data_IF_468422480032
#
_entry.id   IF_468422480032
#
_cell.length_a   1.000
_cell.length_b   1.000
_cell.length_c   1.000
_cell.angle_alpha   90.00
_cell.angle_beta   90.00
_cell.angle_gamma   90.00
#
_symmetry.space_group_name_H-M   'P 1'
#
loop_
_entity.id
_entity.type
_entity.pdbx_description
1 polymer ?
#
# COMPACT_ATOMS: atom_id res chain seq x y z
N UNK A 1 41.09 53.47 81.13
CA UNK A 1 41.92 54.54 80.33
C UNK A 1 41.03 54.52 79.14
N UNK A 2 40.11 55.35 78.92
CA UNK A 2 39.77 56.54 77.95
C UNK A 2 39.68 56.40 76.62
N UNK A 3 38.21 56.97 75.98
CA UNK A 3 37.91 58.09 75.69
C UNK A 3 36.92 57.81 74.17
N UNK A 4 35.34 58.03 74.44
CA UNK A 4 34.98 59.36 73.90
C UNK A 4 35.10 59.02 72.58
N UNK A 5 33.74 59.14 71.33
CA UNK A 5 32.68 60.30 71.53
C UNK A 5 32.37 60.09 70.05
N UNK A 6 31.10 59.98 69.63
CA UNK A 6 29.91 61.12 69.41
C UNK A 6 30.09 61.25 68.33
N UNK A 7 28.50 61.15 66.80
CA UNK A 7 27.81 62.07 66.23
C UNK A 7 28.65 61.79 64.53
N UNK A 8 27.58 61.48 63.91
CA UNK A 8 26.05 62.26 63.62
C UNK A 8 25.56 62.09 62.32
N UNK A 9 24.03 61.72 62.18
CA UNK A 9 23.05 61.54 61.54
C UNK A 9 23.33 61.89 59.30
N UNK A 10 23.39 61.14 58.73
CA UNK A 10 22.27 61.25 57.64
C UNK A 10 21.88 60.30 57.02
N UNK A 11 20.59 60.66 56.82
CA UNK A 11 19.46 60.01 56.13
C UNK A 11 19.68 59.78 54.69
N UNK A 12 19.63 59.05 54.13
CA UNK A 12 19.28 59.16 52.35
C UNK A 12 18.18 57.86 52.23
N UNK A 13 17.21 58.07 51.74
CA UNK A 13 16.04 57.29 51.22
C UNK A 13 16.93 56.46 50.26
N UNK A 14 16.67 55.43 49.89
CA UNK A 14 17.42 54.54 49.15
C UNK A 14 15.30 53.58 48.15
N UNK A 15 15.00 54.29 47.12
CA UNK A 15 13.84 53.96 46.46
C UNK A 15 14.38 52.15 46.46
N UNK A 16 12.57 51.57 46.88
CA UNK A 16 12.85 50.45 45.94
C UNK A 16 12.06 50.10 44.85
N UNK A 17 13.16 49.75 44.05
CA UNK A 17 13.50 49.67 42.94
C UNK A 17 12.36 48.50 42.68
N UNK A 18 11.24 48.05 42.43
CA UNK A 18 10.37 46.27 42.04
C UNK A 18 10.71 46.01 40.58
N UNK A 19 11.44 45.26 41.34
CA UNK A 19 12.15 44.24 39.99
C UNK A 19 10.67 43.19 39.57
N UNK A 20 9.88 43.59 38.45
CA UNK A 20 8.90 42.42 37.56
C UNK A 20 9.53 41.87 37.34
N UNK A 21 10.16 40.58 38.09
CA UNK A 21 10.17 39.47 37.13
C UNK A 21 9.51 38.91 36.35
N UNK A 22 9.53 39.28 35.20
CA UNK A 22 8.31 38.45 34.42
C UNK A 22 8.40 37.14 34.19
N UNK A 23 7.78 36.48 34.54
CA UNK A 23 7.84 34.81 34.53
C UNK A 23 7.23 34.72 32.98
N UNK A 24 8.59 34.44 32.21
CA UNK A 24 7.65 34.02 30.51
C UNK A 24 7.24 32.78 30.68
N UNK A 25 6.15 32.56 31.02
CA UNK A 25 5.20 31.18 30.99
C UNK A 25 5.47 30.47 29.58
N UNK A 26 6.56 29.40 29.35
CA UNK A 26 6.63 28.54 28.29
C UNK A 26 5.52 27.81 28.50
N UNK A 27 4.27 27.98 27.95
CA UNK A 27 3.29 27.53 27.56
C UNK A 27 3.71 26.43 26.50
N UNK A 28 4.38 25.04 27.06
CA UNK A 28 4.46 24.23 26.73
C UNK A 28 3.26 23.41 26.06
N UNK A 29 3.24 24.03 24.27
CA UNK A 29 2.35 23.30 23.57
C UNK A 29 2.10 22.02 24.00
N UNK A 30 1.15 21.94 24.93
CA UNK A 30 0.57 19.84 25.22
C UNK A 30 0.46 19.47 23.84
N UNK A 31 1.22 18.70 23.19
CA UNK A 31 0.88 18.19 21.85
C UNK A 31 -0.02 17.08 22.31
N UNK A 32 -1.02 17.47 21.20
CA UNK A 32 -2.21 16.45 21.50
C UNK A 32 -1.66 14.84 21.92
N UNK A 33 -2.66 14.09 22.25
CA UNK A 33 -2.56 12.62 22.32
C UNK A 33 -2.23 12.08 20.90
N UNK A 34 -1.27 11.42 20.54
CA UNK A 34 -1.54 10.78 19.20
C UNK A 34 -3.02 10.08 18.88
N UNK A 35 -3.81 9.81 17.71
CA UNK A 35 -4.41 9.15 17.60
C UNK A 35 -4.32 7.83 17.42
N UNK A 36 -5.17 7.04 18.16
CA UNK A 36 -4.93 6.02 17.60
C UNK A 36 -5.97 5.43 16.37
N UNK A 37 -5.29 4.57 15.51
CA UNK A 37 -5.02 4.67 14.24
C UNK A 37 -4.64 2.52 13.84
N UNK A 38 -5.74 2.01 12.88
CA UNK A 38 -6.13 0.60 12.48
C UNK A 38 -5.35 0.43 10.84
N UNK A 39 -4.49 -0.11 10.61
CA UNK A 39 -4.28 -0.62 9.32
C UNK A 39 -4.09 -1.84 8.92
N UNK A 40 -5.31 -2.27 8.10
CA UNK A 40 -5.10 -3.92 7.35
C UNK A 40 -3.96 -3.98 6.50
N UNK A 41 -3.60 -4.98 6.84
CA UNK A 41 -2.01 -4.94 5.78
C UNK A 41 -1.99 -6.96 5.72
N UNK A 42 -1.30 -6.95 4.52
CA UNK A 42 -1.08 -9.30 4.39
C UNK A 42 0.53 -8.96 4.07
N UNK A 43 0.98 -10.28 4.11
CA UNK A 43 2.17 -10.76 4.08
C UNK A 43 2.68 -10.67 2.36
N UNK A 44 2.37 -9.45 2.23
CA UNK A 44 2.97 -8.95 0.58
C UNK A 44 4.55 -7.75 1.00
N UNK A 45 5.17 -7.81 -0.13
CA UNK A 45 6.53 -6.61 -0.39
C UNK A 45 6.02 -5.49 -0.49
N UNK A 46 4.82 -5.21 -1.50
CA UNK A 46 4.60 -3.27 -1.68
C UNK A 46 4.21 -3.62 -0.37
N UNK A 47 3.65 -3.69 0.97
CA UNK A 47 3.05 -3.28 2.05
C UNK A 47 4.07 -2.73 2.21
N UNK A 48 5.27 -2.91 2.00
CA UNK A 48 6.69 -2.20 2.86
C UNK A 48 6.18 -0.59 3.32
N UNK A 49 5.97 0.19 2.58
CA UNK A 49 5.70 1.61 3.11
C UNK A 49 4.66 1.62 4.60
N UNK A 50 3.74 0.96 4.80
CA UNK A 50 3.12 0.56 6.30
C UNK A 50 4.09 0.32 7.31
N UNK A 51 4.98 -0.97 7.03
CA UNK A 51 5.84 -1.70 8.02
C UNK A 51 6.85 -0.48 8.31
N UNK A 52 7.93 0.31 6.92
CA UNK A 52 8.50 1.11 7.90
C UNK A 52 8.34 2.56 7.99
N UNK A 53 6.77 2.95 8.10
CA UNK A 53 6.47 3.77 8.88
C UNK A 53 5.78 3.41 10.19
N UNK A 54 5.80 2.53 10.67
CA UNK A 54 5.76 1.73 11.95
C UNK A 54 7.14 2.40 12.77
N UNK A 55 8.05 1.19 11.82
CA UNK A 55 9.25 0.97 12.70
C UNK A 55 10.15 2.20 12.69
N UNK A 56 9.66 3.16 11.52
CA UNK A 56 10.50 4.33 11.74
C UNK A 56 9.98 5.68 12.19
N UNK A 57 8.74 5.28 12.87
CA UNK A 57 8.23 6.64 13.91
C UNK A 57 6.87 7.22 13.26
N UNK A 58 7.65 7.40 11.59
CA UNK A 58 7.12 8.19 10.68
C UNK A 58 5.39 8.01 11.33
N UNK A 59 4.44 7.32 11.19
CA UNK A 59 3.19 7.34 11.77
C UNK A 59 2.78 8.34 13.09
N UNK A 60 4.01 8.59 13.90
CA UNK A 60 3.79 8.92 15.38
C UNK A 60 4.28 10.28 14.69
N UNK A 61 5.16 10.57 14.17
CA UNK A 61 5.46 12.34 13.67
C UNK A 61 4.72 12.72 13.27
N UNK A 62 4.00 11.90 12.60
CA UNK A 62 2.43 12.74 11.85
C UNK A 62 1.12 12.68 12.85
N UNK A 63 1.72 12.44 14.29
CA UNK A 63 1.01 12.49 15.41
C UNK A 63 -0.34 11.32 15.69
N UNK A 64 0.26 9.81 14.97
CA UNK A 64 -0.71 8.50 14.81
C UNK A 64 -0.25 7.53 15.37
N UNK A 65 -0.57 7.08 16.61
CA UNK A 65 -0.38 5.72 16.89
C UNK A 65 -1.02 4.59 16.13
N UNK A 66 -0.08 3.68 14.83
CA UNK A 66 -0.45 2.74 14.02
C UNK A 66 -0.52 1.51 14.47
N UNK A 67 -1.28 0.73 14.83
CA UNK A 67 -1.42 -0.50 14.92
C UNK A 67 -2.09 -1.24 13.13
N UNK A 68 -0.64 -1.83 12.93
CA UNK A 68 -0.76 -3.37 11.66
C UNK A 68 -1.45 -4.31 12.02
N UNK A 69 -2.73 -4.71 11.39
CA UNK A 69 -3.43 -5.69 11.48
C UNK A 69 -3.27 -6.14 9.92
N UNK A 70 -2.36 -7.67 10.57
CA UNK A 70 -2.44 -8.52 9.20
C UNK A 70 -3.27 -9.67 9.02
N UNK A 71 -3.69 -9.97 7.85
CA UNK A 71 -4.39 -10.38 7.29
C UNK A 71 -3.67 -11.92 6.36
N UNK A 72 -4.26 -12.57 6.16
CA UNK A 72 -4.01 -13.87 5.35
C UNK A 72 -4.19 -13.29 3.28
N UNK A 73 -5.36 -12.47 3.29
CA UNK A 73 -5.65 -12.09 1.65
C UNK A 73 -6.46 -11.24 2.05
N UNK A 74 -6.64 -9.64 0.75
CA UNK A 74 -6.92 -8.94 0.74
C UNK A 74 -8.84 -8.91 1.14
N UNK A 75 -9.04 -10.12 1.15
CA UNK A 75 -10.90 -10.60 0.79
C UNK A 75 -10.86 -10.25 2.19
N UNK A 76 -10.25 -11.04 3.28
CA UNK A 76 -10.15 -11.07 4.63
C UNK A 76 -10.34 -9.79 5.20
N UNK A 77 -8.74 -9.37 4.69
CA UNK A 77 -8.89 -7.66 5.06
C UNK A 77 -10.09 -6.44 4.58
N UNK A 78 -10.81 -6.92 3.62
CA UNK A 78 -12.11 -6.36 3.16
C UNK A 78 -12.81 -6.50 4.26
N UNK A 79 -13.21 -7.81 4.50
CA UNK A 79 -14.52 -8.02 6.02
C UNK A 79 -14.16 -7.69 6.89
N UNK A 80 -12.88 -7.25 7.60
CA UNK A 80 -12.37 -6.51 8.62
C UNK A 80 -12.57 -5.37 9.07
N UNK A 81 -12.02 -4.54 7.58
CA UNK A 81 -12.79 -2.90 7.55
C UNK A 81 -13.98 -2.77 8.05
N UNK A 82 -15.32 -3.27 6.93
CA UNK A 82 -16.25 -3.39 7.26
C UNK A 82 -16.76 -3.69 8.48
N UNK A 83 -15.97 -4.56 9.23
CA UNK A 83 -16.86 -4.81 10.35
C UNK A 83 -16.36 -3.96 11.57
N UNK A 84 -15.22 -2.45 11.05
CA UNK A 84 -14.44 -1.42 11.83
C UNK A 84 -13.29 -2.16 12.63
N UNK A 85 -12.69 -3.51 12.40
CA UNK A 85 -11.50 -3.94 12.93
C UNK A 85 -10.35 -2.90 12.40
N UNK A 86 -10.67 -2.42 11.61
CA UNK A 86 -9.26 -1.36 11.36
C UNK A 86 -10.15 -0.07 10.70
N UNK A 87 -9.15 0.85 10.37
CA UNK A 87 -9.47 2.43 9.78
C UNK A 87 -9.41 2.46 8.28
N UNK A 88 -8.12 1.84 7.79
CA UNK A 88 -7.58 2.22 6.02
C UNK A 88 -7.30 0.61 6.26
N UNK A 89 -7.17 -0.21 4.87
CA UNK A 89 -6.65 -1.32 4.58
C UNK A 89 -5.90 -0.61 2.85
N UNK A 90 -4.38 -2.03 3.32
CA UNK A 90 -3.70 -1.81 2.19
C UNK A 90 -3.64 -2.64 1.32
N UNK A 91 -4.21 -2.81 0.40
CA UNK A 91 -4.87 -4.32 -0.95
C UNK A 91 -4.69 -3.84 -2.46
N UNK A 92 -4.76 -5.05 -2.59
CA UNK A 92 -5.06 -4.98 -4.68
C UNK A 92 -6.26 -4.49 -4.68
N UNK A 93 -6.30 -3.56 -5.90
CA UNK A 93 -7.94 -3.44 -6.62
C UNK A 93 -8.86 -4.42 -6.73
N UNK A 94 -8.35 -5.49 -7.26
CA UNK A 94 -9.25 -6.60 -7.68
C UNK A 94 -10.75 -6.90 -6.29
N UNK A 95 -10.49 -7.19 -5.00
CA UNK A 95 -11.74 -7.21 -4.23
C UNK A 95 -12.25 -5.92 -3.70
N UNK A 96 -11.33 -5.44 -3.72
CA UNK A 96 -12.20 -3.60 -3.71
C UNK A 96 -13.12 -3.51 -4.38
N UNK A 97 -12.96 -3.31 -5.69
CA UNK A 97 -13.60 -3.17 -7.31
C UNK A 97 -15.16 -4.33 -6.83
N UNK A 98 -14.49 -5.61 -6.74
CA UNK A 98 -16.21 -6.16 -6.46
C UNK A 98 -16.45 -6.23 -4.81
N UNK A 99 -16.18 -5.82 -3.93
CA UNK A 99 -16.97 -4.91 -3.31
C UNK A 99 -17.48 -3.90 -3.32
N UNK A 100 -16.54 -2.94 -4.10
CA UNK A 100 -17.93 -1.60 -3.98
C UNK A 100 -19.12 -2.26 -5.03
N UNK A 101 -19.11 -3.17 -6.34
CA UNK A 101 -19.56 -3.40 -6.90
C UNK A 101 -21.00 -3.94 -6.50
N UNK A 102 -20.74 -4.38 -5.16
CA UNK A 102 -22.16 -5.13 -4.03
C UNK A 102 -22.79 -3.93 -3.34
N UNK A 103 -22.65 -2.45 -3.68
CA UNK A 103 -22.98 -1.46 -2.92
C UNK A 103 -22.01 -1.61 -1.83
N UNK A 104 -20.91 -1.95 -1.24
CA UNK A 104 -20.30 -1.50 0.00
C UNK A 104 -19.05 -0.08 -0.16
N UNK A 105 -19.89 0.53 1.08
CA UNK A 105 -19.40 1.92 1.29
C UNK A 105 -18.19 2.08 1.36
N UNK A 106 -17.07 1.85 0.19
CA UNK A 106 -15.42 1.75 0.26
C UNK A 106 -15.30 2.86 -0.75
N UNK A 107 -13.96 3.49 -0.07
CA UNK A 107 -13.59 4.34 -1.01
C UNK A 107 -12.65 4.69 -0.92
N UNK A 108 -11.51 4.75 -2.36
CA UNK A 108 -10.23 4.36 -2.41
C UNK A 108 -9.77 6.44 -2.14
N UNK A 109 -8.59 6.39 -1.29
CA UNK A 109 -7.76 7.49 -0.43
C UNK A 109 -6.91 7.67 -1.54
N UNK A 110 -6.10 6.66 -1.89
CA UNK A 110 -4.92 7.05 -3.09
C UNK A 110 -4.53 5.49 -3.48
N UNK A 111 -3.15 4.78 -3.81
CA UNK A 111 -2.60 4.06 -4.21
C UNK A 111 -1.36 3.61 -3.27
N UNK A 112 -1.48 2.01 -3.24
CA UNK A 112 -0.35 1.63 -2.11
C UNK A 112 0.58 1.29 -3.13
N UNK A 113 0.62 1.31 -3.68
CA UNK A 113 1.68 0.89 -5.32
C UNK A 113 0.90 1.49 -6.84
N UNK A 114 1.80 1.70 -7.48
CA UNK A 114 0.68 2.16 -9.06
C UNK A 114 1.43 2.60 -9.78
N UNK A 115 0.89 3.39 -11.21
CA UNK A 115 1.64 4.23 -12.25
C UNK A 115 0.98 5.01 -12.57
N UNK A 116 0.40 6.42 -12.16
CA UNK A 116 -0.16 7.20 -12.29
C UNK A 116 0.42 8.10 -13.71
N UNK A 117 1.20 7.48 -14.20
CA UNK A 117 1.39 7.62 -15.54
C UNK A 117 0.85 6.79 -16.61
N UNK A 118 0.55 5.66 -16.67
CA UNK A 118 0.21 4.36 -17.26
C UNK A 118 -0.99 3.87 -16.60
N UNK A 119 -2.11 3.91 -17.73
CA UNK A 119 -3.15 3.17 -17.25
C UNK A 119 -2.91 1.82 -17.27
N UNK A 120 -2.04 1.00 -17.59
CA UNK A 120 -2.14 -0.22 -17.85
C UNK A 120 -1.18 -0.53 -16.36
N UNK A 121 -0.94 -1.67 -15.64
CA UNK A 121 -0.55 -1.87 -13.94
C UNK A 121 -0.56 -3.01 -13.52
N UNK A 122 0.62 -3.90 -13.76
CA UNK A 122 0.50 -5.06 -12.19
C UNK A 122 2.03 -6.04 -12.07
N UNK A 123 2.75 -4.53 -11.64
CA UNK A 123 4.29 -4.95 -11.61
C UNK A 123 4.52 -5.64 -10.91
N UNK A 124 3.65 -5.77 -9.88
CA UNK A 124 4.12 -6.77 -8.55
C UNK A 124 3.29 -8.39 -8.23
N UNK A 125 2.73 -8.79 -10.06
CA UNK A 125 2.29 -10.12 -10.34
C UNK A 125 3.20 -10.78 -11.19
N UNK A 126 3.12 -11.89 -10.91
CA UNK A 126 3.85 -13.10 -11.75
C UNK A 126 3.18 -14.08 -11.70
N UNK A 127 2.85 -14.78 -12.97
CA UNK A 127 2.39 -16.19 -13.60
C UNK A 127 4.32 -17.08 -13.63
N UNK A 128 4.42 -18.21 -12.72
CA UNK A 128 5.99 -19.10 -11.96
C UNK A 128 5.22 -20.45 -12.72
N UNK A 129 6.12 -20.90 -13.31
CA UNK A 129 6.19 -22.47 -13.71
C UNK A 129 7.64 -23.30 -13.50
N UNK A 130 7.62 -24.52 -13.98
CA UNK A 130 8.70 -25.15 -13.64
C UNK A 130 8.59 -26.02 -15.48
N UNK A 131 10.05 -26.13 -16.23
CA UNK A 131 10.21 -27.03 -17.38
C UNK A 131 8.74 -27.94 -17.47
N UNK A 132 8.62 -28.80 -16.20
CA UNK A 132 7.57 -30.03 -16.10
C UNK A 132 6.15 -29.62 -16.83
N UNK A 133 5.81 -28.01 -17.01
CA UNK A 133 4.70 -27.68 -17.92
C UNK A 133 4.92 -27.61 -18.82
N UNK A 134 6.28 -27.66 -19.80
CA UNK A 134 6.61 -27.68 -20.97
C UNK A 134 6.97 -25.77 -21.42
N UNK A 135 6.57 -25.10 -20.71
CA UNK A 135 6.18 -23.36 -21.08
C UNK A 135 7.62 -22.78 -21.00
N UNK A 136 8.05 -21.90 -21.67
CA UNK A 136 9.15 -21.10 -22.00
C UNK A 136 8.56 -19.88 -21.77
N UNK A 137 9.66 -18.98 -21.11
CA UNK A 137 9.30 -17.60 -21.07
C UNK A 137 8.18 -17.09 -21.70
N UNK A 138 7.61 -16.20 -21.93
CA UNK A 138 6.90 -15.45 -22.53
C UNK A 138 5.58 -16.12 -23.20
N UNK A 139 5.64 -17.91 -23.12
CA UNK A 139 4.66 -18.33 -23.93
C UNK A 139 3.54 -19.01 -22.55
N UNK A 140 2.78 -17.96 -22.61
CA UNK A 140 1.21 -18.08 -21.65
C UNK A 140 0.77 -19.13 -22.72
N UNK A 141 0.40 -19.15 -23.89
CA UNK A 141 -0.47 -20.40 -24.23
C UNK A 141 -0.29 -21.71 -24.36
N UNK A 142 1.47 -21.98 -23.88
CA UNK A 142 1.96 -23.51 -23.36
C UNK A 142 1.09 -23.78 -21.86
N UNK A 143 -0.04 -23.12 -21.31
CA UNK A 143 -0.48 -23.04 -20.10
C UNK A 143 -1.97 -24.17 -20.53
N UNK A 144 -2.45 -23.95 -22.07
CA UNK A 144 -3.36 -24.95 -22.43
C UNK A 144 -3.46 -26.11 -21.62
N UNK A 145 -4.94 -26.66 -21.12
CA UNK A 145 -4.87 -27.65 -20.57
C UNK A 145 -4.32 -28.09 -19.32
N UNK A 146 -3.64 -26.93 -18.43
CA UNK A 146 -2.99 -27.27 -17.33
C UNK A 146 -3.71 -26.33 -16.08
N UNK A 147 -3.00 -26.75 -14.93
CA UNK A 147 -3.71 -26.11 -13.32
C UNK A 147 -2.67 -25.32 -13.21
N UNK A 148 -3.07 -24.11 -12.95
CA UNK A 148 -2.97 -23.12 -12.73
C UNK A 148 -3.21 -22.74 -10.97
N UNK A 149 -2.50 -22.40 -9.96
CA UNK A 149 -2.45 -22.14 -8.55
C UNK A 149 -2.72 -21.12 -8.63
N UNK A 150 -3.76 -20.27 -7.57
CA UNK A 150 -3.84 -18.85 -7.70
C UNK A 150 -4.84 -18.42 -6.30
N UNK A 151 -5.03 -17.40 -6.04
CA UNK A 151 -5.83 -17.00 -4.71
C UNK A 151 -7.03 -16.39 -5.68
N UNK A 152 -7.95 -16.88 -5.26
CA UNK A 152 -9.14 -16.48 -5.64
C UNK A 152 -9.31 -15.03 -5.20
N UNK A 153 -10.14 -14.42 -5.67
CA UNK A 153 -11.02 -12.96 -5.65
C UNK A 153 -9.72 -11.90 -5.23
N UNK A 154 -8.27 -12.08 -6.09
CA UNK A 154 -7.32 -11.45 -5.68
C UNK A 154 -6.73 -10.87 -7.14
N UNK A 155 -5.69 -10.23 -6.98
CA UNK A 155 -5.21 -9.42 -8.49
C UNK A 155 -4.45 -10.57 -9.07
N UNK A 156 -4.04 -12.00 -8.71
CA UNK A 156 -3.37 -13.08 -8.99
C UNK A 156 -4.55 -13.75 -10.26
N UNK A 157 -5.37 -13.89 -9.71
CA UNK A 157 -6.61 -14.19 -10.14
C UNK A 157 -7.02 -13.39 -11.63
N UNK A 158 -7.35 -11.97 -10.89
CA UNK A 158 -7.25 -11.25 -12.46
C UNK A 158 -6.08 -11.13 -13.00
N UNK A 159 -5.03 -11.38 -13.01
CA UNK A 159 -3.66 -11.67 -14.26
C UNK A 159 -3.60 -12.43 -14.78
N UNK A 160 -4.24 -13.15 -14.65
CA UNK A 160 -4.58 -14.86 -14.91
C UNK A 160 -5.81 -14.59 -16.24
N UNK A 161 -6.87 -14.21 -15.61
CA UNK A 161 -8.03 -13.94 -16.43
C UNK A 161 -7.54 -12.61 -17.77
N UNK A 162 -7.03 -11.85 -17.51
CA UNK A 162 -5.91 -10.54 -18.74
C UNK A 162 -4.90 -11.28 -19.28
N UNK A 163 -4.27 -12.32 -19.10
CA UNK A 163 -3.40 -12.81 -19.37
C UNK A 163 -4.35 -14.38 -20.30
N UNK A 164 -5.14 -14.99 -20.18
CA UNK A 164 -5.93 -15.47 -20.97
C UNK A 164 -6.75 -14.70 -22.12
N UNK A 165 -7.24 -13.59 -21.59
CA UNK A 165 -8.23 -12.71 -22.89
C UNK A 165 -6.58 -11.97 -23.66
N UNK A 166 -5.51 -11.86 -23.36
CA UNK A 166 -4.99 -11.13 -24.21
C UNK A 166 -4.53 -12.59 -25.09
N UNK A 167 -4.14 -13.45 -24.67
CA UNK A 167 -3.76 -14.67 -25.53
C UNK A 167 -4.95 -15.62 -26.44
N UNK A 168 -6.34 -15.29 -26.12
CA UNK A 168 -7.35 -15.38 -27.14
C UNK A 168 -7.64 -16.63 -26.75
N UNK A 169 -7.94 -16.71 -25.30
CA UNK A 169 -7.65 -18.00 -24.70
C UNK A 169 -9.29 -17.53 -23.34
N UNK A 170 -9.79 -18.76 -22.92
CA UNK A 170 -10.75 -19.00 -22.18
C UNK A 170 -10.12 -19.44 -21.03
N UNK A 171 -11.02 -19.09 -19.82
CA UNK A 171 -10.89 -20.26 -18.50
C UNK A 171 -10.93 -21.23 -18.55
N UNK A 172 -11.68 -21.50 -19.47
CA UNK A 172 -11.89 -23.44 -19.45
C UNK A 172 -10.92 -23.92 -20.23
N UNK A 173 -10.14 -22.96 -20.85
CA UNK A 173 -8.78 -23.81 -21.23
C UNK A 173 -7.96 -24.18 -20.23
N UNK A 174 -7.83 -23.82 -19.32
CA UNK A 174 -6.53 -23.75 -17.99
C UNK A 174 -7.64 -24.75 -16.85
N UNK A 175 -7.65 -25.03 -15.72
CA UNK A 175 -8.04 -25.74 -14.77
C UNK A 175 -7.30 -24.53 -13.57
N UNK A 176 -8.19 -23.32 -12.71
CA UNK A 176 -7.72 -22.67 -12.31
C UNK A 176 -8.05 -23.61 -10.53
N UNK A 177 -6.73 -23.32 -9.47
CA UNK A 177 -6.39 -23.99 -8.54
C UNK A 177 -6.49 -22.58 -7.34
N UNK A 178 -7.66 -22.87 -6.26
CA UNK A 178 -7.37 -22.14 -5.14
C UNK A 178 -6.32 -22.17 -4.09
N UNK A 179 -5.56 -21.39 -3.57
CA UNK A 179 -4.57 -21.97 -2.73
C UNK A 179 -3.95 -20.95 -1.92
N UNK A 180 -3.74 -20.63 -0.81
CA UNK A 180 -3.16 -19.30 0.33
C UNK A 180 -1.56 -19.26 -0.85
N UNK A 181 -1.81 -17.52 -0.59
CA UNK A 181 -0.20 -17.52 -0.93
C UNK A 181 0.86 -18.48 -0.55
N UNK A 182 0.88 -18.88 0.77
CA UNK A 182 2.30 -19.72 0.75
C UNK A 182 2.48 -21.37 0.41
N UNK A 183 1.31 -21.51 0.29
CA UNK A 183 0.64 -23.07 -0.66
C UNK A 183 0.89 -23.13 -1.58
N UNK A 184 1.11 -21.72 -2.55
CA UNK A 184 1.57 -21.93 -3.86
C UNK A 184 2.59 -22.15 -4.44
N UNK A 185 3.71 -21.70 -3.68
CA UNK A 185 4.83 -22.32 -4.04
C UNK A 185 5.27 -23.83 -3.22
N UNK A 186 4.61 -23.94 -2.43
CA UNK A 186 4.62 -25.76 -2.12
C UNK A 186 3.85 -26.62 -3.40
N UNK A 187 2.55 -26.57 -3.66
CA UNK A 187 1.98 -27.13 -4.86
C UNK A 187 3.04 -26.85 -6.51
N UNK A 188 3.31 -26.00 -6.34
CA UNK A 188 4.31 -25.89 -7.68
C UNK A 188 5.84 -26.24 -7.17
N UNK A 189 6.25 -26.88 -6.12
CA UNK A 189 7.19 -27.52 -6.32
C UNK A 189 6.83 -29.06 -6.47
N UNK A 190 5.69 -29.10 -5.39
CA UNK A 190 5.21 -30.77 -5.47
C UNK A 190 5.18 -31.29 -7.15
N UNK A 191 4.40 -30.19 -7.74
CA UNK A 191 3.95 -30.45 -9.07
C UNK A 191 2.64 -30.67 -8.96
N UNK A 192 2.00 -30.28 -7.92
CA UNK A 192 0.30 -30.52 -8.39
C UNK A 192 -0.63 -29.54 -8.92
N UNK A 193 -0.02 -28.94 -8.99
CA UNK A 193 0.09 -27.62 -10.28
C UNK A 193 1.44 -27.23 -10.89
N UNK A 194 0.67 -27.00 -12.48
CA UNK A 194 1.64 -26.66 -13.43
C UNK A 194 2.76 -25.40 -13.62
N UNK A 195 1.74 -24.50 -13.09
CA UNK A 195 1.92 -22.94 -13.09
C UNK A 195 1.40 -22.58 -11.80
N UNK A 196 2.09 -21.39 -11.17
CA UNK A 196 1.31 -20.60 -9.92
C UNK A 196 0.72 -18.70 -10.36
N UNK A 197 0.24 -18.13 -10.18
CA UNK A 197 -0.24 -16.88 -10.04
C UNK A 197 -0.22 -16.06 -8.95
N UNK A 198 0.48 -15.46 -8.73
CA UNK A 198 0.82 -14.92 -7.43
C UNK A 198 1.79 -13.25 -7.32
N UNK A 199 1.18 -12.82 -6.23
CA UNK A 199 1.96 -11.57 -6.29
C UNK A 199 3.62 -11.49 -5.24
N UNK A 200 4.25 -10.19 -5.31
CA UNK A 200 5.33 -10.52 -4.79
C UNK A 200 5.01 -10.30 -2.79
N UNK A 201 5.76 -11.26 -2.36
CA UNK A 201 7.38 -11.60 -2.32
C UNK A 201 7.05 -13.39 -2.59
N UNK A 202 5.75 -13.71 -2.98
CA UNK A 202 5.56 -15.45 -3.21
C UNK A 202 6.15 -15.43 -4.36
N UNK A 203 5.44 -15.12 -5.68
CA UNK A 203 6.27 -15.19 -7.29
C UNK A 203 7.98 -15.25 -7.09
N UNK A 204 8.70 -14.49 -5.87
CA UNK A 204 9.97 -14.51 -6.26
C UNK A 204 10.34 -15.59 -5.49
N UNK A 205 9.79 -15.61 -4.07
CA UNK A 205 10.30 -17.27 -3.29
C UNK A 205 9.96 -18.67 -4.44
N UNK A 206 9.05 -18.34 -5.18
CA UNK A 206 8.53 -19.50 -6.43
C UNK A 206 9.98 -19.59 -7.39
N UNK A 207 9.95 -18.45 -7.69
CA UNK A 207 11.37 -18.03 -8.91
C UNK A 207 12.30 -18.67 -8.32
N UNK A 208 12.85 -18.47 -7.33
CA UNK A 208 14.02 -18.63 -6.70
C UNK A 208 14.19 -19.86 -5.97
N UNK A 209 13.42 -20.39 -5.35
CA UNK A 209 13.36 -21.71 -4.25
C UNK A 209 13.13 -22.79 -4.80
N UNK A 210 11.85 -22.54 -5.80
CA UNK A 210 11.56 -24.17 -6.36
C UNK A 210 12.53 -24.67 -7.53
N UNK A 211 12.97 -25.66 -7.61
CA UNK A 211 14.02 -26.32 -8.62
C UNK A 211 13.82 -25.55 -10.12
N UNK A 212 14.72 -24.80 -10.82
CA UNK A 212 14.43 -24.88 -12.16
C UNK A 212 13.17 -24.08 -12.54
N UNK A 213 12.60 -23.71 -11.53
CA UNK A 213 11.36 -22.57 -11.61
C UNK A 213 11.82 -21.31 -12.52
N UNK A 214 10.75 -20.71 -13.43
CA UNK A 214 11.01 -19.68 -14.16
C UNK A 214 9.38 -18.70 -14.06
N UNK A 215 9.86 -17.32 -14.23
CA UNK A 215 8.50 -16.35 -14.17
C UNK A 215 8.33 -16.94 -16.12
N UNK A 216 7.22 -17.26 -16.13
CA UNK A 216 6.76 -17.39 -17.35
C UNK A 216 6.24 -15.74 -17.68
N UNK A 217 5.81 -15.05 -17.07
CA UNK A 217 5.42 -13.69 -17.54
C UNK A 217 5.24 -12.60 -16.38
N UNK A 218 5.29 -11.78 -16.33
CA UNK A 218 5.63 -10.56 -15.19
C UNK A 218 5.33 -9.54 -15.25
N UNK A 219 4.37 -8.80 -14.76
CA UNK A 219 3.73 -6.88 -15.29
C UNK A 219 3.70 -6.84 -16.29
N UNK A 220 4.22 -7.48 -17.74
CA UNK A 220 3.84 -7.39 -18.94
C UNK A 220 2.24 -7.54 -19.59
N UNK A 221 1.64 -6.45 -19.21
CA UNK A 221 0.02 -6.94 -19.88
C UNK A 221 -0.62 -5.54 -19.90
N UNK A 222 -0.71 -5.65 -21.49
CA UNK A 222 -1.54 -4.57 -22.07
C UNK A 222 -2.83 -4.08 -21.80
N UNK A 223 -3.18 -5.51 -20.80
CA UNK A 223 -5.05 -5.68 -20.89
C UNK A 223 -5.39 -5.98 -18.94
N UNK A 224 -3.74 -5.17 -18.13
CA UNK A 224 -4.23 -5.82 -16.77
C UNK A 224 -4.37 -3.53 -15.73
N UNK A 225 -5.12 -3.58 -15.32
CA UNK A 225 -5.17 -2.82 -14.55
C UNK A 225 -5.26 -3.18 -12.88
N UNK A 226 -4.25 -3.41 -12.44
CA UNK A 226 -4.40 -3.81 -10.53
C UNK A 226 -3.44 -3.43 -10.20
N UNK A 227 -3.16 -1.50 -9.79
CA UNK A 227 -2.70 -1.11 -8.49
C UNK A 227 -3.25 -1.51 -7.31
N UNK A 228 -2.06 -1.32 -6.49
CA UNK A 228 -2.52 -1.45 -4.89
C UNK A 228 -3.37 -0.20 -4.52
N UNK A 229 -3.93 -0.37 -3.73
CA UNK A 229 -4.87 0.43 -3.26
C UNK A 229 -5.04 0.75 -1.65
N UNK A 230 -5.31 1.70 -1.12
CA UNK A 230 -5.15 2.46 0.45
C UNK A 230 -6.99 2.89 0.16
N UNK A 231 -7.26 1.75 0.65
CA UNK A 231 -8.97 2.22 0.97
C UNK A 231 -9.42 2.11 2.60
N UNK A 232 -11.05 2.84 2.57
CA UNK A 232 -11.22 3.09 3.78
C UNK A 232 -13.00 2.87 3.66
N UNK A 233 -13.57 3.41 4.58
CA UNK A 233 -15.20 3.18 4.54
C UNK A 233 -15.31 4.98 4.23
N UNK A 234 -16.76 5.05 3.48
CA UNK A 234 -17.37 6.71 3.42
C UNK A 234 -17.83 7.23 4.96
N UNK A 235 -17.81 6.10 5.97
CA UNK A 235 -18.32 6.51 7.57
C UNK A 235 -16.70 7.06 8.25
N UNK A 236 -15.72 6.60 7.97
CA UNK A 236 -14.72 6.68 8.26
C UNK A 236 -14.53 7.92 7.71
N UNK A 237 -14.13 7.94 6.49
CA UNK A 237 -14.14 9.88 5.88
C UNK A 237 -14.77 10.45 6.45
N UNK A 238 -16.00 10.77 7.29
CA UNK A 238 -17.21 10.98 7.46
C UNK A 238 -16.43 11.80 8.88
N UNK A 239 -15.60 10.82 9.80
CA UNK A 239 -15.90 10.81 11.23
C UNK A 239 -14.66 11.25 11.37
N UNK A 240 -13.24 10.69 10.25
CA UNK A 240 -11.97 10.87 11.25
C UNK A 240 -11.33 11.16 9.51
N UNK A 241 -11.47 12.41 9.25
CA UNK A 241 -10.72 13.35 8.07
C UNK A 241 -9.50 13.65 8.34
N UNK A 242 -9.28 14.15 9.71
CA UNK A 242 -8.42 14.84 10.06
C UNK A 242 -7.08 13.49 9.88
N UNK A 243 -7.43 12.42 10.83
CA UNK A 243 -6.37 11.01 10.87
C UNK A 243 -5.93 10.66 9.44
N UNK A 244 -7.11 10.84 8.58
CA UNK A 244 -7.11 10.02 7.41
C UNK A 244 -6.09 10.92 6.00
N UNK A 245 -5.85 12.35 6.70
CA UNK A 245 -5.05 13.49 6.29
C UNK A 245 -3.64 12.74 6.56
N UNK A 246 -3.98 12.77 7.88
CA UNK A 246 -2.34 12.41 8.35
C UNK A 246 -1.71 11.68 8.16
N UNK A 247 -2.67 10.44 8.05
CA UNK A 247 -2.50 9.32 7.19
C UNK A 247 -1.37 9.79 6.23
N UNK A 248 -2.17 9.97 4.97
CA UNK A 248 -2.06 10.05 3.28
C UNK A 248 -0.37 11.13 3.37
N UNK A 249 -0.31 11.68 4.06
CA UNK A 249 0.76 12.70 3.87
C UNK A 249 2.28 11.73 4.81
N UNK A 250 2.03 10.77 6.03
CA UNK A 250 3.01 9.89 6.76
C UNK A 250 3.33 8.74 5.92
N UNK A 251 2.12 8.28 5.13
CA UNK A 251 2.19 7.14 4.21
C UNK A 251 3.10 7.86 3.02
N UNK A 252 3.03 9.21 2.36
CA UNK A 252 3.53 9.76 1.38
C UNK A 252 5.37 9.99 1.60
N UNK A 253 5.07 10.29 2.97
CA UNK A 253 7.14 9.86 3.70
C UNK A 253 7.61 8.71 3.53
N UNK A 254 6.94 7.64 3.63
CA UNK A 254 7.04 6.26 3.66
C UNK A 254 7.27 5.86 2.73
N UNK A 255 6.78 6.00 1.26
CA UNK A 255 6.85 5.42 0.10
C UNK A 255 8.14 6.29 -0.42
N UNK A 256 8.37 7.54 -0.31
CA UNK A 256 9.32 8.12 -0.65
C UNK A 256 10.81 7.55 -0.07
N UNK A 257 11.18 7.23 1.28
CA UNK A 257 11.70 6.82 1.72
C UNK A 257 11.94 5.40 1.31
N UNK A 258 11.14 4.46 1.42
CA UNK A 258 10.83 2.91 0.31
C UNK A 258 11.74 2.97 -0.74
N UNK A 259 11.26 4.56 -1.87
CA UNK A 259 11.89 4.47 -2.80
C UNK A 259 13.29 4.45 -3.13
N UNK A 260 13.77 5.19 -2.14
CA UNK A 260 14.97 5.67 -2.01
C UNK A 260 16.22 4.94 -1.18
N UNK A 261 15.26 3.73 -0.29
CA UNK A 261 15.97 2.69 0.59
C UNK A 261 15.53 1.58 0.68
N UNK A 262 15.15 0.56 -0.73
CA UNK A 262 14.38 -0.58 -1.03
C UNK A 262 15.49 -1.31 -0.58
N UNK A 263 16.62 -1.71 0.10
CA UNK A 263 17.58 -2.50 0.66
C UNK A 263 17.02 -2.97 2.11
N UNK A 264 17.03 -1.20 2.79
CA UNK A 264 16.88 -1.82 4.05
C UNK A 264 15.13 -1.77 4.56
N UNK A 265 14.31 -1.44 3.27
CA UNK A 265 12.50 -1.65 3.48
C UNK A 265 12.54 -3.45 3.33
N UNK A 266 13.95 -4.11 2.50
CA UNK A 266 13.63 -5.59 2.90
C UNK A 266 13.78 -6.08 4.00
N UNK A 267 14.70 -5.02 4.91
CA UNK A 267 15.29 -5.41 5.86
C UNK A 267 13.69 -5.33 7.26
N UNK A 268 13.46 -4.17 7.26
CA UNK A 268 12.09 -3.79 7.58
C UNK A 268 11.02 -5.30 7.39
N UNK A 269 10.62 -5.53 5.95
CA UNK A 269 9.38 -5.76 5.97
C UNK A 269 10.06 -7.78 6.24
N UNK A 270 10.96 -8.42 6.46
CA UNK A 270 11.71 -9.59 6.97
C UNK A 270 10.86 -9.51 8.11
N UNK A 271 10.86 -8.87 9.02
CA UNK A 271 10.49 -8.77 10.31
C UNK A 271 8.79 -9.15 10.43
N UNK A 272 8.20 -8.44 9.38
CA UNK A 272 6.63 -8.72 9.65
C UNK A 272 5.54 -9.54 8.20
N UNK A 273 7.04 -10.02 7.01
CA UNK A 273 6.56 -11.61 6.47
C UNK A 273 7.71 -12.82 6.65
N UNK A 274 7.31 -13.46 7.70
CA UNK A 274 7.71 -14.92 7.70
C UNK A 274 8.12 -15.63 6.56
N UNK A 275 9.17 -16.65 6.66
CA UNK A 275 9.54 -17.26 5.45
C UNK A 275 9.95 -17.47 4.23
N UNK A 276 10.84 -15.68 4.44
CA UNK A 276 10.98 -15.11 2.93
C UNK A 276 12.33 -14.74 3.57
N UNK A 277 13.90 -15.29 2.80
CA UNK A 277 14.66 -14.89 2.49
C UNK A 277 15.62 -13.15 2.18
N UNK A 278 16.15 -12.54 2.70
CA UNK A 278 16.40 -11.06 2.55
C UNK A 278 16.76 -10.93 1.13
N UNK A 279 17.58 -12.15 0.29
CA UNK A 279 17.58 -11.44 -1.02
C UNK A 279 16.53 -11.85 -1.93
N UNK A 280 15.76 -12.73 -1.85
CA UNK A 280 14.14 -12.72 -2.30
C UNK A 280 13.55 -11.66 -2.25
N UNK A 281 12.96 -10.64 -0.79
CA UNK A 281 13.17 -9.61 0.13
C UNK A 281 13.30 -8.50 -0.93
N UNK A 282 14.61 -8.81 -1.23
CA UNK A 282 15.25 -7.02 -1.70
C UNK A 282 14.65 -7.24 -3.41
N UNK A 283 14.67 -9.18 -4.36
CA UNK A 283 14.19 -9.07 -5.53
C UNK A 283 12.72 -8.43 -5.48
N UNK A 284 11.24 -8.71 -4.48
CA UNK A 284 10.75 -8.59 -4.72
C UNK A 284 10.29 -6.75 -4.03
N UNK A 285 10.73 -6.29 -3.70
CA UNK A 285 10.33 -4.97 -3.35
C UNK A 285 10.81 -3.96 -4.46
N UNK A 286 11.65 -4.68 -5.29
CA UNK A 286 12.51 -3.45 -6.77
C UNK A 286 11.42 -4.09 -7.99
N UNK A 287 10.14 -4.77 -7.64
CA UNK A 287 9.26 -4.91 -8.21
C UNK A 287 7.71 -4.21 -8.29
N UNK A 288 7.49 -3.41 -6.90
CA UNK A 288 6.76 -2.42 -7.20
C UNK A 288 6.97 -1.11 -7.57
N UNK A 289 6.34 -0.54 -7.79
CA UNK A 289 6.61 0.75 -8.33
C UNK A 289 5.32 1.63 -6.92
N UNK A 290 5.90 2.16 -6.07
CA UNK A 290 5.32 2.87 -5.05
C UNK A 290 5.02 4.22 -5.28
N UNK A 291 3.98 4.30 -5.82
CA UNK A 291 3.44 5.72 -6.40
C UNK A 291 1.90 5.81 -6.04
N UNK A 292 1.64 6.28 -5.13
CA UNK A 292 0.58 6.36 -4.62
C UNK A 292 -0.88 7.55 -4.62
N UNK A 293 -0.17 8.31 -5.77
CA UNK A 293 -0.53 9.03 -6.87
C UNK A 293 -1.82 8.78 -7.45
N UNK A 294 -2.72 9.27 -7.36
CA UNK A 294 -4.34 9.22 -8.65
C UNK A 294 -3.97 10.53 -9.13
N UNK A 295 -4.59 9.43 -10.48
CA UNK A 295 -4.46 10.57 -12.22
C UNK A 295 -5.95 9.69 -12.92
N UNK A 296 -5.31 10.78 -14.47
CA UNK A 296 -6.62 10.26 -14.66
C UNK A 296 -6.31 9.05 -15.56
N UNK A 297 -5.32 8.26 -15.43
CA UNK A 297 -5.06 6.72 -15.85
C UNK A 297 -5.74 5.84 -14.82
N UNK A 298 -5.93 6.40 -13.53
CA UNK A 298 -6.45 5.63 -12.54
C UNK A 298 -8.00 5.71 -12.75
N UNK A 299 -8.54 6.69 -13.05
CA UNK A 299 -10.00 6.36 -13.49
C UNK A 299 -10.07 5.26 -15.05
N UNK A 300 -8.98 6.01 -16.14
CA UNK A 300 -8.79 4.85 -17.29
C UNK A 300 -9.08 3.47 -17.26
N UNK A 301 -8.17 3.12 -16.71
CA UNK A 301 -7.74 1.69 -15.90
C UNK A 301 -8.33 1.16 -15.05
N UNK A 302 -9.59 1.59 -14.08
CA UNK A 302 -10.29 0.97 -13.74
C UNK A 302 -11.24 0.71 -14.90
N UNK A 303 -11.89 2.36 -15.68
CA UNK A 303 -12.92 2.01 -15.86
C UNK A 303 -12.76 1.21 -17.93
N UNK A 304 -11.61 1.21 -18.34
CA UNK A 304 -11.43 0.47 -19.65
C UNK A 304 -10.81 -0.80 -19.30
N UNK A 305 -10.05 -1.13 -18.32
CA UNK A 305 -9.46 -2.61 -18.46
C UNK A 305 -10.04 -3.54 -17.38
N UNK A 306 -10.42 -3.34 -15.76
CA UNK A 306 -10.02 -3.87 -14.59
C UNK A 306 -12.00 -3.80 -14.53
N UNK A 307 -13.09 -3.23 -14.78
CA UNK A 307 -14.03 -3.27 -14.31
C UNK A 307 -14.51 -4.26 -15.53
N UNK A 308 -14.56 -3.76 -16.94
CA UNK A 308 -14.98 -4.49 -18.24
C UNK A 308 -14.70 -5.76 -17.87
N UNK A 309 -13.22 -6.03 -17.47
CA UNK A 309 -12.78 -7.63 -17.55
C UNK A 309 -13.78 -8.29 -15.92
N UNK A 310 -13.40 -7.82 -14.78
CA UNK A 310 -14.25 -8.55 -14.06
C UNK A 310 -15.74 -8.55 -13.87
N UNK A 311 -15.95 -7.79 -14.56
CA UNK A 311 -17.90 -7.93 -14.66
C UNK A 311 -17.82 -8.92 -16.50
N UNK A 312 -17.38 -9.12 -16.99
CA UNK A 312 -17.29 -9.93 -17.96
C UNK A 312 -17.16 -11.52 -17.59
N UNK A 313 -15.87 -11.45 -16.48
CA UNK A 313 -15.45 -12.92 -15.36
C UNK A 313 -16.53 -13.40 -14.65
N UNK A 314 -17.90 -12.52 -14.55
CA UNK A 314 -18.41 -12.68 -12.92
C UNK A 314 -18.04 -12.32 -11.89
N UNK A 315 -17.03 -11.60 -11.47
CA UNK A 315 -16.34 -11.44 -10.32
C UNK A 315 -16.62 -9.78 -9.91
N UNK A 316 -17.63 -8.95 -10.55
CA UNK A 316 -18.11 -8.27 -10.00
C UNK A 316 -19.60 -8.38 -10.07
N UNK A 317 -20.17 -7.94 -9.87
CA UNK A 317 -21.40 -8.15 -9.80
C UNK A 317 -22.74 -7.13 -10.24
N UNK A 318 -21.68 -5.80 -10.54
CA UNK A 318 -22.48 -4.84 -12.27
C UNK A 318 -21.08 -4.03 -11.90
N UNK A 319 -21.33 -3.33 -13.36
CA UNK A 319 -20.42 -2.54 -13.44
C UNK A 319 -20.58 -1.02 -12.56
N UNK A 320 -19.53 -0.16 -12.68
CA UNK A 320 -19.92 1.34 -11.57
C UNK A 320 -18.67 2.44 -12.38
N UNK A 321 -18.99 3.58 -11.91
CA UNK A 321 -18.51 4.59 -12.16
C UNK A 321 -16.84 4.53 -11.23
N UNK A 322 -16.00 4.61 -11.38
CA UNK A 322 -14.83 4.31 -10.92
C UNK A 322 -14.89 6.16 -10.38
N UNK A 323 -15.20 7.21 -10.84
CA UNK A 323 -15.48 8.47 -9.91
C UNK A 323 -15.85 8.11 -8.49
N UNK A 324 -17.25 7.60 -8.58
CA UNK A 324 -17.89 7.41 -7.37
C UNK A 324 -17.33 6.70 -6.26
N UNK A 325 -16.08 6.07 -6.37
CA UNK A 325 -15.40 5.40 -5.32
C UNK A 325 -13.91 5.69 -5.16
N UNK A 326 -13.96 7.01 -5.78
CA UNK A 326 -12.42 7.75 -5.19
C UNK A 326 -12.75 9.10 -4.81
N UNK A 327 -12.19 8.88 -3.41
CA UNK A 327 -12.17 10.30 -2.78
C UNK A 327 -10.73 10.79 -2.87
N UNK A 328 -10.57 11.81 -3.69
CA UNK A 328 -8.87 12.70 -4.28
C UNK A 328 -8.68 12.88 -3.03
N UNK A 329 -9.50 13.71 -2.40
CA UNK A 329 -9.37 15.08 -1.34
C UNK A 329 -7.95 14.46 -0.65
N UNK A 330 -7.97 13.89 -0.44
CA UNK A 330 -6.47 12.77 0.74
C UNK A 330 -5.06 13.48 0.07
N UNK A 331 -5.24 12.47 -1.55
CA UNK A 331 -4.18 12.79 -2.51
C UNK A 331 -3.64 14.03 -2.66
N UNK A 332 -4.83 15.24 -3.14
CA UNK A 332 -4.99 16.59 -2.72
C UNK A 332 -4.28 17.61 -1.97
N UNK A 333 -4.14 17.03 -0.82
CA UNK A 333 -4.04 17.38 0.42
C UNK A 333 -2.07 17.23 0.67
N UNK A 334 -2.02 15.75 1.02
CA UNK A 334 -0.76 15.52 0.59
C UNK A 334 -0.02 15.81 -0.20
N UNK A 335 -0.03 16.28 -1.51
CA UNK A 335 0.77 16.79 -2.58
C UNK A 335 0.59 18.40 -2.45
N UNK A 336 -0.21 18.78 -1.86
CA UNK A 336 0.07 20.34 -1.75
C UNK A 336 0.60 20.53 -0.46
N UNK A 337 0.61 19.90 0.83
CA UNK A 337 0.74 19.78 1.91
C UNK A 337 2.44 19.56 2.02
N UNK A 338 2.83 18.04 1.52
CA UNK A 338 3.97 17.57 1.44
C UNK A 338 5.05 17.48 0.07
N UNK A 339 5.07 18.42 -0.64
CA UNK A 339 5.45 18.04 -2.07
C UNK A 339 6.55 17.78 -2.28
N UNK A 340 7.39 18.01 -1.32
CA UNK A 340 9.16 17.15 -0.95
C UNK A 340 8.87 16.14 -0.62
N UNK A 341 7.48 15.35 -0.32
CA UNK A 341 7.71 13.40 -0.70
C UNK A 341 7.44 12.98 -2.02
N UNK A 342 7.37 13.59 -3.02
CA UNK A 342 6.71 13.57 -4.22
C UNK A 342 8.05 13.84 -5.67
N UNK A 343 9.03 13.96 -4.84
CA UNK A 343 9.78 15.12 -5.75
C UNK A 343 10.70 14.07 -6.55
N UNK A 344 10.86 13.00 -6.14
CA UNK A 344 11.68 12.26 -7.35
C UNK A 344 10.55 11.20 -7.96
N UNK A 345 9.40 11.87 -7.84
CA UNK A 345 8.82 10.84 -9.01
C UNK A 345 8.50 11.84 -10.55
N UNK A 346 8.12 11.17 -11.43
CA UNK A 346 8.00 11.85 -13.10
C UNK A 346 6.61 12.72 -12.44
N UNK A 347 7.11 14.10 -13.07
CA UNK A 347 5.60 14.73 -13.10
C UNK A 347 4.22 14.33 -13.69
N UNK A 348 3.05 14.13 -13.09
CA UNK A 348 2.29 13.83 -13.81
C UNK A 348 1.74 15.20 -14.90
N UNK A 349 1.64 14.84 -16.65
CA UNK A 349 1.18 15.90 -17.26
C UNK A 349 -0.11 16.60 -16.86
N UNK A 350 -0.19 17.66 -17.25
CA UNK A 350 -1.70 18.80 -16.73
C UNK A 350 -2.85 18.05 -17.39
N UNK A 351 -3.06 17.68 -18.36
CA UNK A 351 -4.05 17.04 -18.73
C UNK A 351 -4.31 15.53 -18.39
N UNK A 352 -3.28 14.54 -18.03
CA UNK A 352 -3.53 13.09 -16.70
C UNK A 352 -3.65 14.05 -15.73
N UNK A 353 -3.73 14.92 -14.96
CA UNK A 353 -4.15 15.27 -13.43
C UNK A 353 -5.23 14.71 -13.03
N UNK A 354 -5.79 14.33 -12.16
CA UNK A 354 -7.06 13.95 -11.73
C UNK A 354 -7.94 14.95 -11.42
N UNK A 355 -8.91 14.50 -12.40
CA UNK A 355 -9.62 16.39 -12.20
C UNK A 355 -10.43 16.87 -10.91
#
# INVERSE_FOLDING_TARGET
MTKKQIWLRTWRTVALGWFAAGVASLTMAQSAAPISFKVGAAGASDHAPAFVAVERGIFAKHGLDVKIVMYESGVDMLNGLLNNSQNVNIMGATPFLAGASRGQPLVLIGHLHGDALNPFYASNLSIVTTPASGAKAGDFKALKGKKIGLTRGTGAENYVLSKLLQSGMKQEDVTLINLSPANLVTALRQGDVDAISSFEPWASVATLRVPNALRLVSGDCSACYDPGTILTTRDEVAKNTDALKRFTVAFAEAEQWVRQNQDAAAEVNMRWIKGVDLDVMKSAIRRSNFDMRLSRNTLDGFAKTAIPLLVAEKRMAKSLDPASIIDAQFMKHAESTAPQFFSDLKPIPADRRYP
#
